data_IF_264207691101
#
_entry.id   IF_264207691101
#
_cell.length_a   1.000
_cell.length_b   1.000
_cell.length_c   1.000
_cell.angle_alpha   90.00
_cell.angle_beta   90.00
_cell.angle_gamma   90.00
#
_symmetry.space_group_name_H-M   'P 1'
#
loop_
_entity.id
_entity.type
_entity.pdbx_description
1 polymer ?
#
# COMPACT_ATOMS: atom_id res chain seq x y z
N UNK A 1 -10.19 12.94 17.14
CA UNK A 1 -9.30 12.19 16.25
C UNK A 1 -9.43 13.31 14.57
N UNK A 2 -8.10 13.58 14.11
CA UNK A 2 -7.58 14.01 13.21
C UNK A 2 -8.44 13.70 11.60
N UNK A 3 -8.73 12.43 11.37
CA UNK A 3 -9.24 11.99 10.14
C UNK A 3 -10.57 12.76 9.61
N UNK A 4 -11.42 12.54 10.81
CA UNK A 4 -13.09 13.12 11.13
C UNK A 4 -12.64 14.85 10.41
N UNK A 5 -11.92 15.98 10.98
CA UNK A 5 -11.42 17.05 10.37
C UNK A 5 -10.96 17.35 9.20
N UNK A 6 -9.80 16.08 8.47
CA UNK A 6 -9.74 16.39 6.88
C UNK A 6 -10.63 16.05 6.14
N UNK A 7 -11.47 14.48 6.21
CA UNK A 7 -13.25 14.77 5.89
C UNK A 7 -13.71 15.99 5.62
N UNK A 8 -14.35 16.63 6.49
CA UNK A 8 -14.96 17.92 7.03
C UNK A 8 -14.48 18.93 6.22
N UNK A 9 -12.75 18.90 6.31
CA UNK A 9 -12.35 20.13 5.58
C UNK A 9 -12.07 19.86 4.07
N UNK A 10 -12.02 18.41 3.53
CA UNK A 10 -12.16 18.00 1.89
C UNK A 10 -13.79 18.91 1.62
N UNK A 11 -14.60 19.33 2.43
CA UNK A 11 -16.05 19.45 2.00
C UNK A 11 -15.63 21.00 1.02
N UNK A 12 -14.51 21.75 1.29
CA UNK A 12 -14.25 23.04 1.15
C UNK A 12 -13.11 23.62 0.96
N UNK A 13 -12.20 22.92 0.74
CA UNK A 13 -10.88 22.46 0.82
C UNK A 13 -10.55 21.51 -0.66
N UNK A 14 -9.96 22.20 -2.04
CA UNK A 14 -9.71 21.53 -2.88
C UNK A 14 -8.41 20.81 -2.61
N UNK A 15 -7.43 21.48 -1.71
CA UNK A 15 -6.11 20.34 -1.72
C UNK A 15 -5.98 19.21 -0.37
N UNK A 16 -7.64 19.89 0.46
CA UNK A 16 -7.34 18.77 1.86
C UNK A 16 -8.26 17.49 0.77
N UNK A 17 -9.67 17.85 -0.30
CA UNK A 17 -10.43 16.90 -1.09
C UNK A 17 -9.17 15.95 -1.89
N UNK A 18 -8.66 16.65 -2.49
CA UNK A 18 -7.39 15.59 -2.93
C UNK A 18 -6.32 15.06 -2.38
N UNK A 19 -6.32 15.43 -1.09
CA UNK A 19 -5.30 14.36 -0.32
C UNK A 19 -6.49 13.24 0.17
N UNK A 20 -7.50 13.35 0.94
CA UNK A 20 -8.47 12.81 0.70
C UNK A 20 -8.77 11.80 -0.09
N UNK A 21 -8.97 11.67 -1.02
CA UNK A 21 -9.33 10.95 -2.08
C UNK A 21 -8.20 10.40 -2.92
N UNK A 22 -7.12 10.59 -2.64
CA UNK A 22 -5.69 10.22 -3.11
C UNK A 22 -5.83 9.24 -1.44
N UNK A 23 -5.95 8.96 -0.83
CA UNK A 23 -5.85 8.40 0.61
C UNK A 23 -7.15 7.24 0.26
N UNK A 24 -8.18 7.75 0.25
CA UNK A 24 -9.03 6.31 -0.14
C UNK A 24 -8.88 5.38 -1.14
N UNK A 25 -8.57 6.42 -2.45
CA UNK A 25 -8.47 5.51 -3.75
C UNK A 25 -7.23 5.83 -4.28
N UNK A 26 -6.21 4.26 -4.06
CA UNK A 26 -5.08 4.13 -3.80
C UNK A 26 -5.00 3.09 -5.10
N UNK A 27 -4.41 3.26 -6.31
CA UNK A 27 -3.73 2.68 -7.19
C UNK A 27 -3.21 1.28 -6.58
N UNK A 28 -2.96 -0.14 -6.89
CA UNK A 28 -2.60 -1.15 -6.59
C UNK A 28 -0.89 -0.94 -6.27
N UNK A 29 0.13 -0.51 -7.31
CA UNK A 29 1.69 0.28 -7.02
C UNK A 29 1.50 2.03 -7.45
N UNK A 30 2.22 1.95 -6.74
CA UNK A 30 2.95 3.41 -6.57
C UNK A 30 4.57 3.82 -6.31
N UNK A 31 4.92 4.40 -7.31
CA UNK A 31 6.10 4.52 -7.22
C UNK A 31 6.82 6.09 -6.85
N UNK A 32 7.82 6.56 -6.32
CA UNK A 32 8.16 7.75 -5.38
C UNK A 32 9.93 8.20 -5.96
N UNK A 33 10.05 9.10 -6.45
CA UNK A 33 10.95 10.13 -6.14
C UNK A 33 11.48 10.38 -5.23
N UNK A 34 11.82 10.06 -3.62
CA UNK A 34 11.80 10.80 -2.38
C UNK A 34 12.71 11.77 -2.09
N UNK A 35 14.15 11.79 -3.19
CA UNK A 35 15.04 13.00 -2.92
C UNK A 35 14.18 14.23 -3.21
N UNK A 36 13.57 14.52 -5.13
CA UNK A 36 12.26 15.19 -5.45
C UNK A 36 11.24 15.72 -5.12
N UNK A 37 10.75 14.09 -4.28
CA UNK A 37 9.18 14.40 -3.86
C UNK A 37 9.02 13.77 -2.09
N UNK A 38 9.71 14.78 -1.35
CA UNK A 38 9.70 14.15 -0.14
C UNK A 38 8.38 13.87 0.80
N UNK A 39 7.44 14.22 0.18
CA UNK A 39 6.17 13.84 0.80
C UNK A 39 5.12 12.90 -0.11
N UNK A 40 5.93 12.65 -1.26
CA UNK A 40 5.31 11.15 -2.28
C UNK A 40 4.21 11.17 -2.65
N UNK A 41 4.26 13.12 -3.36
CA UNK A 41 2.67 13.39 -3.86
C UNK A 41 2.58 13.06 -5.38
N UNK A 42 3.89 12.69 -5.80
CA UNK A 42 4.08 12.32 -7.40
C UNK A 42 4.00 10.75 -7.72
N UNK A 43 2.54 10.43 -7.99
CA UNK A 43 3.01 8.87 -8.31
C UNK A 43 3.66 8.83 -9.69
N UNK A 44 5.14 8.04 -9.90
CA UNK A 44 5.80 7.66 -11.03
C UNK A 44 5.15 6.09 -11.49
N UNK A 45 4.43 5.64 -11.01
CA UNK A 45 4.58 4.01 -11.04
C UNK A 45 3.96 3.92 -12.74
N UNK A 46 3.54 4.65 -13.52
CA UNK A 46 2.94 4.54 -14.89
C UNK A 46 3.97 5.15 -15.92
N UNK A 47 4.69 6.43 -15.26
CA UNK A 47 6.03 7.15 -16.14
C UNK A 47 6.54 6.09 -16.66
N UNK A 48 6.84 5.54 -18.17
CA UNK A 48 7.30 4.95 -18.87
C UNK A 48 9.32 5.15 -18.64
N UNK A 49 9.60 6.54 -18.42
CA UNK A 49 11.19 6.56 -17.89
C UNK A 49 11.47 5.81 -16.63
N UNK A 50 10.16 5.66 -16.18
CA UNK A 50 11.20 5.04 -14.33
C UNK A 50 10.56 3.45 -14.36
N UNK A 51 10.27 2.42 -15.68
CA UNK A 51 9.81 1.65 -16.04
C UNK A 51 11.05 0.40 -15.37
N UNK A 52 11.69 0.76 -15.62
CA UNK A 52 12.89 -0.38 -15.69
C UNK A 52 13.39 0.18 -13.63
N UNK A 53 13.16 1.06 -13.27
CA UNK A 53 13.25 0.78 -11.71
C UNK A 53 11.82 0.15 -10.82
N UNK A 54 10.75 0.57 -11.57
CA UNK A 54 9.82 -0.28 -10.92
C UNK A 54 10.06 -1.72 -10.99
N UNK A 55 10.11 -2.12 -12.25
CA UNK A 55 10.41 -3.72 -12.26
C UNK A 55 11.80 -3.81 -11.35
N UNK A 56 12.63 -3.25 -11.03
CA UNK A 56 13.93 -3.50 -10.41
C UNK A 56 13.14 -3.93 -9.15
N UNK A 57 12.72 -3.01 -8.27
CA UNK A 57 12.05 -2.66 -7.16
C UNK A 57 11.50 -3.49 -7.10
N UNK A 58 10.58 -3.92 -7.74
CA UNK A 58 8.66 -5.24 -7.90
C UNK A 58 9.86 -6.80 -7.33
N UNK A 59 10.47 -6.64 -8.36
CA UNK A 59 11.16 -7.99 -7.85
C UNK A 59 12.04 -8.39 -6.56
N UNK A 60 12.59 -7.10 -5.92
CA UNK A 60 13.52 -7.29 -5.06
C UNK A 60 12.51 -7.01 -3.94
N UNK A 61 10.97 -7.16 -4.28
CA UNK A 61 9.84 -7.26 -3.05
C UNK A 61 9.19 -8.56 -2.95
N UNK A 62 9.31 -8.98 -4.19
CA UNK A 62 8.76 -10.23 -4.69
C UNK A 62 9.86 -11.25 -3.83
N UNK A 63 11.21 -11.27 -3.81
CA UNK A 63 12.50 -11.93 -3.21
C UNK A 63 12.31 -11.63 -1.78
N UNK A 64 11.78 -10.73 -1.56
CA UNK A 64 11.87 -10.79 0.28
C UNK A 64 10.21 -11.31 1.03
N UNK A 65 9.56 -11.17 0.18
CA UNK A 65 8.19 -11.76 0.20
C UNK A 65 8.22 -13.14 0.40
N UNK A 66 8.66 -13.69 -0.48
CA UNK A 66 9.35 -15.05 -0.17
C UNK A 66 10.04 -15.50 0.36
N UNK A 67 11.21 -14.74 1.26
CA UNK A 67 11.89 -15.32 2.15
C UNK A 67 11.11 -15.22 3.42
N UNK A 68 10.80 -13.89 3.59
CA UNK A 68 9.60 -13.70 4.80
C UNK A 68 8.19 -15.01 4.91
N UNK A 69 8.40 -15.55 3.72
CA UNK A 69 7.21 -16.71 4.27
C UNK A 69 5.80 -16.03 3.90
N UNK A 70 6.16 -14.63 3.28
CA UNK A 70 4.20 -13.79 2.65
C UNK A 70 4.01 -14.12 1.63
N UNK A 71 2.32 -14.27 2.05
CA UNK A 71 1.64 -14.62 0.31
C UNK A 71 1.47 -13.66 0.02
N UNK A 72 1.57 -12.43 0.67
CA UNK A 72 0.84 -10.81 0.03
C UNK A 72 -0.77 -11.21 0.19
N UNK A 73 -1.15 -10.48 -0.60
CA UNK A 73 -2.88 -10.69 -0.85
C UNK A 73 -3.81 -11.64 -0.10
N UNK A 74 -2.88 -12.51 -0.22
CA UNK A 74 -3.86 -13.91 0.32
C UNK A 74 -3.90 -13.42 1.60
N UNK A 75 -3.24 -13.09 2.99
CA UNK A 75 -3.31 -12.91 4.03
C UNK A 75 -4.07 -11.94 4.71
N UNK A 76 -4.44 -10.62 3.67
CA UNK A 76 -5.60 -9.80 3.91
C UNK A 76 -7.09 -10.44 3.34
N UNK A 77 -7.17 -11.87 3.51
CA UNK A 77 -8.57 -12.14 3.38
C UNK A 77 -9.53 -12.19 4.72
N UNK A 78 -10.74 -12.02 4.52
CA UNK A 78 -11.50 -12.16 5.23
C UNK A 78 -11.54 -13.79 5.56
N UNK A 79 -11.37 -14.70 5.33
CA UNK A 79 -11.11 -16.10 5.36
C UNK A 79 -9.75 -16.25 6.77
N UNK A 80 -8.69 -15.79 6.16
CA UNK A 80 -7.21 -15.36 6.65
C UNK A 80 -7.54 -14.74 8.15
N UNK A 81 -8.50 -13.62 7.75
CA UNK A 81 -8.40 -13.17 9.45
C UNK A 81 -9.19 -13.66 10.08
N UNK A 82 -10.05 -14.16 10.11
CA UNK A 82 -11.04 -15.40 10.68
C UNK A 82 -10.38 -16.85 11.35
N UNK A 83 -9.38 -16.88 10.45
CA UNK A 83 -9.21 -18.42 10.96
C UNK A 83 -7.73 -17.58 12.01
N UNK A 84 -7.13 -16.73 11.92
CA UNK A 84 -6.34 -16.10 12.97
C UNK A 84 -6.86 -15.91 13.95
N UNK A 85 -7.97 -14.99 14.03
CA UNK A 85 -8.96 -15.14 15.62
C UNK A 85 -9.31 -16.47 16.08
N UNK A 86 -9.33 -17.70 15.44
CA UNK A 86 -9.36 -18.79 16.19
C UNK A 86 -8.17 -19.58 16.45
N UNK A 87 -7.14 -18.95 16.22
CA UNK A 87 -5.50 -19.38 16.14
C UNK A 87 -5.22 -20.35 15.39
N UNK A 88 -6.24 -20.44 13.99
CA UNK A 88 -5.74 -21.27 13.52
C UNK A 88 -4.59 -20.56 11.96
N UNK A 89 -3.88 -19.78 12.11
CA UNK A 89 -2.95 -18.90 11.32
C UNK A 89 -2.93 -19.54 10.31
N UNK A 90 -3.41 -19.29 8.65
CA UNK A 90 -3.23 -19.29 7.33
C UNK A 90 -1.91 -19.57 7.02
N UNK A 91 -1.35 -18.89 6.89
CA UNK A 91 0.29 -18.22 6.54
C UNK A 91 1.08 -18.08 7.49
N UNK A 92 2.65 -17.77 7.44
CA UNK A 92 3.59 -17.59 8.03
C UNK A 92 4.08 -18.48 8.82
N UNK A 93 4.90 -18.15 10.01
CA UNK A 93 5.68 -19.19 10.97
C UNK A 93 4.93 -20.29 11.99
N UNK A 94 3.72 -19.80 12.08
CA UNK A 94 2.66 -20.21 12.74
C UNK A 94 1.57 -21.24 12.43
N UNK A 95 1.99 -21.50 11.00
CA UNK A 95 0.45 -22.37 10.44
C UNK A 95 1.03 -23.38 9.99
N UNK A 96 2.01 -24.28 11.19
CA UNK A 96 2.70 -25.60 10.43
C UNK A 96 1.38 -26.80 11.62
#
# INVERSE_FOLDING_TARGET
>A
PYWATWISNAWNNPNTYNLVKRYMHRPAEQLYNTAEDPYELKNLADDPTFADTKTRLSAELDRWMKEQGDPGAPQDTHEAIQAARRGKHMYGATAR
#
